data_IF_575185766079
#
_entry.id   IF_575185766079
#
_cell.length_a   1.000
_cell.length_b   1.000
_cell.length_c   1.000
_cell.angle_alpha   90.00
_cell.angle_beta   90.00
_cell.angle_gamma   90.00
#
_symmetry.space_group_name_H-M   'P 1'
#
loop_
_entity.id
_entity.type
_entity.pdbx_description
1 polymer ?
#
# COMPACT_ATOMS: atom_id res chain seq x y z
N UNK A 1 22.75 -19.33 16.73
CA UNK A 1 22.19 -19.34 15.58
C UNK A 1 21.40 -18.37 15.23
N UNK A 2 22.00 -16.89 14.44
CA UNK A 2 21.06 -15.43 14.21
C UNK A 2 19.98 -16.13 13.30
N UNK A 3 19.08 -15.83 13.97
CA UNK A 3 17.84 -15.42 12.93
C UNK A 3 17.48 -14.47 11.98
N UNK A 4 18.46 -14.54 10.82
CA UNK A 4 18.17 -13.38 9.99
C UNK A 4 16.41 -12.39 9.88
N UNK A 5 16.61 -11.27 10.17
CA UNK A 5 15.64 -10.51 9.81
C UNK A 5 15.02 -10.40 8.36
N UNK A 6 14.07 -11.29 8.27
CA UNK A 6 13.35 -11.14 6.85
C UNK A 6 12.52 -10.12 6.56
N UNK A 7 13.33 -8.70 5.28
CA UNK A 7 12.49 -7.85 5.21
C UNK A 7 11.28 -8.12 4.57
N UNK A 8 10.70 -9.30 5.21
CA UNK A 8 9.08 -9.29 4.92
C UNK A 8 8.22 -8.92 6.27
N UNK A 9 8.85 -8.57 7.57
CA UNK A 9 7.67 -8.83 8.30
C UNK A 9 7.60 -7.12 8.26
N UNK A 10 8.15 -6.41 8.39
CA UNK A 10 7.92 -4.27 7.74
C UNK A 10 7.37 -4.31 6.33
N UNK A 11 7.43 -5.18 5.48
CA UNK A 11 6.46 -4.87 4.66
C UNK A 11 5.05 -5.63 4.77
N UNK A 12 4.92 -7.06 5.72
CA UNK A 12 3.65 -7.22 5.70
C UNK A 12 2.68 -6.18 6.38
N UNK A 13 3.45 -5.49 7.84
CA UNK A 13 2.51 -4.45 8.13
C UNK A 13 1.79 -2.97 7.49
N UNK A 14 2.48 -3.01 6.39
CA UNK A 14 2.35 -1.81 5.54
C UNK A 14 1.57 -2.25 3.93
N UNK A 15 1.42 -3.45 4.12
CA UNK A 15 0.68 -3.66 2.58
C UNK A 15 -0.60 -4.59 2.70
N UNK A 16 -1.38 -4.54 3.60
CA UNK A 16 -2.86 -5.45 4.17
C UNK A 16 -3.67 -4.71 3.30
N UNK A 17 -3.35 -3.77 2.33
CA UNK A 17 -4.50 -3.20 1.43
C UNK A 17 -4.68 -3.97 0.23
N UNK A 18 -3.96 -4.98 -0.11
CA UNK A 18 -3.79 -5.56 -1.56
C UNK A 18 -4.66 -6.93 -1.15
N UNK A 19 -4.54 -7.19 -0.44
CA UNK A 19 -5.43 -8.65 -0.16
C UNK A 19 -6.57 -8.92 -1.02
N UNK A 20 -7.50 -7.83 -0.67
CA UNK A 20 -8.93 -7.82 -1.30
C UNK A 20 -9.52 -7.82 -2.57
N UNK A 21 -8.81 -6.87 -2.95
CA UNK A 21 -9.08 -6.66 -4.48
C UNK A 21 -8.66 -8.18 -5.18
N UNK A 22 -7.25 -8.27 -4.89
CA UNK A 22 -6.92 -9.88 -5.75
C UNK A 22 -7.50 -10.96 -4.96
N UNK A 23 -8.09 -10.95 -3.82
CA UNK A 23 -9.28 -11.63 -3.16
C UNK A 23 -11.05 -11.77 -4.19
N UNK A 24 -10.90 -10.28 -4.16
CA UNK A 24 -12.50 -10.06 -4.50
C UNK A 24 -12.33 -10.54 -5.87
N UNK A 25 -11.42 -10.32 -6.55
CA UNK A 25 -11.10 -10.83 -8.24
C UNK A 25 -10.88 -12.32 -8.62
N UNK A 26 -10.55 -13.13 -7.38
CA UNK A 26 -10.36 -14.21 -7.66
C UNK A 26 -11.87 -15.16 -7.57
N UNK A 27 -12.82 -14.53 -6.25
CA UNK A 27 -14.56 -14.72 -6.22
C UNK A 27 -15.50 -14.54 -7.32
N UNK A 28 -14.71 -13.50 -8.23
CA UNK A 28 -16.10 -13.54 -8.75
C UNK A 28 -16.47 -14.52 -10.38
N UNK A 29 -16.86 -15.02 -10.78
CA UNK A 29 -17.83 -15.65 -11.76
C UNK A 29 -16.99 -14.98 -13.25
N UNK A 30 -16.93 -16.22 -14.12
CA UNK A 30 -16.40 -15.29 -15.65
C UNK A 30 -17.33 -14.38 -15.97
N UNK A 31 -18.19 -14.57 -16.19
CA UNK A 31 -19.83 -13.89 -16.33
C UNK A 31 -19.54 -12.42 -15.55
N UNK A 32 -19.07 -12.20 -14.70
CA UNK A 32 -18.91 -10.83 -13.73
C UNK A 32 -18.03 -10.18 -14.34
N UNK A 33 -16.36 -11.43 -13.94
CA UNK A 33 -15.51 -10.32 -15.06
C UNK A 33 -15.74 -9.74 -16.53
N UNK A 34 -16.40 -10.32 -17.00
CA UNK A 34 -16.88 -9.87 -18.47
C UNK A 34 -18.04 -8.70 -18.32
N UNK A 35 -18.52 -8.65 -17.05
CA UNK A 35 -19.19 -7.27 -16.96
C UNK A 35 -18.73 -5.88 -16.39
N UNK A 36 -17.41 -6.57 -15.89
CA UNK A 36 -16.42 -5.20 -15.52
C UNK A 36 -15.75 -4.62 -16.51
N UNK A 37 -15.24 -5.96 -17.35
CA UNK A 37 -13.97 -5.11 -18.55
C UNK A 37 -15.52 -4.56 -19.49
N UNK A 38 -16.68 -4.90 -19.13
CA UNK A 38 -17.83 -3.60 -20.27
C UNK A 38 -17.83 -2.74 -19.34
N UNK A 39 -17.66 -2.41 -18.38
CA UNK A 39 -17.37 -0.86 -17.59
C UNK A 39 -16.69 -0.41 -17.80
N UNK A 40 -14.79 -0.54 -17.74
CA UNK A 40 -13.97 -0.49 -18.13
C UNK A 40 -13.79 0.34 -19.32
N UNK A 41 -14.77 0.07 -20.38
CA UNK A 41 -14.05 0.21 -21.90
C UNK A 41 -15.16 1.41 -22.47
N UNK A 42 -15.78 1.92 -22.16
CA UNK A 42 -16.49 3.21 -22.11
C UNK A 42 -16.19 4.87 -21.61
N UNK A 43 -15.60 5.10 -22.12
CA UNK A 43 -15.16 6.54 -21.82
C UNK A 43 -14.26 6.75 -21.03
N UNK A 44 -12.60 7.50 -21.42
CA UNK A 44 -11.44 8.76 -20.80
C UNK A 44 -10.74 8.81 -21.08
N UNK A 45 -10.51 7.86 -21.76
CA UNK A 45 -9.01 8.39 -22.50
C UNK A 45 -8.54 9.49 -23.25
N UNK A 46 -9.86 9.27 -24.22
CA UNK A 46 -9.53 10.66 -25.29
C UNK A 46 -9.98 11.78 -24.49
N UNK A 47 -11.26 11.77 -23.15
CA UNK A 47 -11.88 12.89 -23.28
C UNK A 47 -10.64 13.76 -21.97
N UNK A 48 -9.51 12.67 -21.78
CA UNK A 48 -8.79 13.06 -20.50
C UNK A 48 -7.30 14.09 -21.19
N UNK A 49 -7.39 13.93 -22.34
CA UNK A 49 -5.74 14.15 -23.26
C UNK A 49 -6.49 16.13 -23.18
N UNK A 50 -7.30 16.37 -23.45
CA UNK A 50 -8.13 17.24 -23.94
C UNK A 50 -8.62 18.13 -22.49
N UNK A 51 -8.68 17.79 -21.30
CA UNK A 51 -9.11 18.50 -19.91
C UNK A 51 -7.95 18.78 -19.03
N UNK A 52 -6.68 18.56 -19.22
CA UNK A 52 -5.88 18.51 -18.22
C UNK A 52 -4.57 19.34 -18.61
N UNK A 53 -4.68 20.98 -19.30
CA UNK A 53 -4.03 21.63 -19.89
C UNK A 53 -2.95 22.03 -18.09
N UNK A 54 -1.63 22.61 -18.47
CA UNK A 54 -0.80 22.67 -17.74
C UNK A 54 0.16 22.12 -16.29
N UNK A 55 1.28 21.38 -16.75
CA UNK A 55 2.23 21.31 -16.23
C UNK A 55 2.79 20.03 -16.42
N UNK A 56 2.94 19.23 -17.65
CA UNK A 56 3.47 18.11 -17.46
C UNK A 56 4.15 17.70 -18.99
N UNK A 57 4.65 19.34 -19.27
CA UNK A 57 5.54 19.18 -20.70
C UNK A 57 7.41 19.01 -20.06
N UNK A 58 7.32 18.42 -18.46
CA UNK A 58 8.38 17.21 -18.32
C UNK A 58 8.46 16.18 -19.23
N UNK A 59 8.69 16.16 -20.31
CA UNK A 59 9.59 14.89 -21.20
C UNK A 59 10.25 14.01 -20.03
N UNK A 60 9.47 13.32 -19.59
CA UNK A 60 10.40 12.52 -18.53
C UNK A 60 11.18 11.76 -19.83
N UNK A 61 12.44 11.83 -19.49
CA UNK A 61 13.42 11.06 -20.12
C UNK A 61 13.08 9.65 -19.58
N UNK A 62 12.58 8.97 -18.83
CA UNK A 62 12.08 8.19 -18.30
C UNK A 62 11.98 6.88 -18.94
N UNK A 63 11.46 6.71 -19.95
CA UNK A 63 11.21 5.26 -20.49
C UNK A 63 12.70 4.78 -21.23
N UNK A 64 13.88 5.30 -21.44
CA UNK A 64 15.35 4.88 -21.71
C UNK A 64 15.60 3.84 -21.24
N UNK A 65 15.12 3.59 -19.85
CA UNK A 65 15.77 3.11 -18.95
C UNK A 65 15.19 0.93 -18.78
N UNK A 66 14.06 1.28 -19.54
CA UNK A 66 13.42 -0.18 -19.29
C UNK A 66 13.32 -0.67 -20.86
N UNK A 67 14.03 -2.04 -20.72
CA UNK A 67 14.50 -2.88 -21.81
C UNK A 67 12.86 -3.69 -22.00
N UNK A 68 11.82 -3.67 -22.86
CA UNK A 68 10.83 -4.45 -22.92
C UNK A 68 11.38 -5.67 -23.54
N UNK A 69 10.71 -6.90 -22.79
CA UNK A 69 11.07 -7.99 -23.25
C UNK A 69 10.32 -8.99 -23.36
N UNK A 70 9.61 -9.56 -24.09
CA UNK A 70 8.51 -10.72 -24.10
C UNK A 70 9.09 -11.62 -24.21
N UNK A 71 8.31 -12.97 -23.65
CA UNK A 71 8.83 -14.57 -23.25
C UNK A 71 8.20 -15.26 -24.61
N UNK A 72 8.07 -16.32 -24.95
CA UNK A 72 7.89 -17.20 -26.13
C UNK A 72 5.87 -16.90 -26.43
N UNK A 73 5.57 -16.82 -25.36
CA UNK A 73 3.84 -16.34 -25.34
C UNK A 73 3.48 -15.39 -25.48
N UNK A 74 3.92 -13.99 -25.91
CA UNK A 74 4.18 -12.78 -25.97
C UNK A 74 3.42 -12.58 -24.40
N UNK A 75 3.97 -12.46 -23.51
CA UNK A 75 3.69 -12.15 -22.21
C UNK A 75 5.16 -11.26 -21.67
N UNK A 76 5.37 -10.23 -20.80
CA UNK A 76 6.25 -9.24 -20.53
C UNK A 76 7.27 -10.07 -19.38
N UNK A 77 8.22 -10.48 -19.92
CA UNK A 77 9.03 -11.07 -18.66
C UNK A 77 9.31 -10.17 -17.09
N UNK A 78 9.34 -11.13 -16.23
CA UNK A 78 9.05 -10.88 -14.88
C UNK A 78 9.85 -9.61 -14.34
N UNK A 79 11.30 -9.66 -15.05
CA UNK A 79 12.03 -8.52 -15.06
C UNK A 79 11.27 -6.97 -15.86
N UNK A 80 10.73 -7.18 -16.33
CA UNK A 80 10.25 -5.67 -17.13
C UNK A 80 8.87 -5.30 -16.12
N UNK A 81 8.42 -6.43 -15.84
CA UNK A 81 7.07 -5.94 -14.70
C UNK A 81 7.88 -5.20 -13.84
N UNK A 82 8.67 -6.32 -13.10
CA UNK A 82 9.68 -5.15 -11.90
C UNK A 82 10.11 -4.26 -12.00
N UNK A 83 10.79 -3.53 -13.46
CA UNK A 83 11.11 -2.38 -13.98
C UNK A 83 9.80 -1.13 -14.31
N UNK A 84 8.86 -2.01 -14.41
CA UNK A 84 7.95 -0.90 -14.57
C UNK A 84 6.96 -0.27 -13.01
N UNK A 85 7.12 -1.35 -12.30
CA UNK A 85 6.19 -0.88 -10.85
C UNK A 85 7.36 0.02 -10.58
N UNK A 86 8.66 -0.31 -10.69
CA UNK A 86 9.68 0.44 -9.91
C UNK A 86 9.62 1.52 -10.35
N UNK A 87 9.49 2.30 -11.77
CA UNK A 87 9.03 3.53 -12.18
C UNK A 87 8.01 3.89 -12.27
N UNK A 88 6.79 3.46 -11.95
CA UNK A 88 5.84 4.17 -11.81
C UNK A 88 5.71 4.93 -9.94
N UNK A 89 6.73 4.46 -9.21
CA UNK A 89 6.91 5.15 -8.35
C UNK A 89 7.56 6.11 -8.31
N UNK A 90 8.76 6.10 -9.47
CA UNK A 90 9.52 7.75 -9.67
C UNK A 90 8.57 8.82 -9.96
N UNK A 91 7.69 8.63 -10.58
CA UNK A 91 6.83 9.14 -11.64
C UNK A 91 5.97 9.53 -10.34
N UNK A 92 5.07 8.71 -9.71
CA UNK A 92 4.04 9.03 -8.61
C UNK A 92 4.39 9.75 -7.32
N UNK A 93 5.67 9.76 -6.93
CA UNK A 93 6.83 10.23 -6.04
C UNK A 93 5.86 11.39 -5.36
N UNK A 94 6.43 12.20 -6.26
CA UNK A 94 6.18 13.78 -5.74
C UNK A 94 4.36 14.22 -5.70
N UNK A 95 3.67 13.41 -6.61
CA UNK A 95 2.26 13.82 -5.74
C UNK A 95 1.99 13.33 -4.80
N UNK A 96 2.36 11.59 -4.74
CA UNK A 96 2.23 11.09 -3.48
C UNK A 96 2.50 11.93 -2.14
N UNK A 97 3.60 12.21 -2.37
CA UNK A 97 4.30 13.67 -1.18
C UNK A 97 3.54 14.27 -0.90
N UNK A 98 2.96 15.17 -1.75
CA UNK A 98 1.78 15.92 -2.21
C UNK A 98 0.48 15.93 -1.37
N UNK A 99 0.08 15.00 -1.63
CA UNK A 99 -1.39 14.66 -1.31
C UNK A 99 -1.08 13.74 0.07
N UNK A 100 -0.38 13.34 0.60
CA UNK A 100 -0.18 12.60 1.94
C UNK A 100 0.02 13.94 2.97
N UNK A 101 0.67 15.09 2.10
CA UNK A 101 0.73 16.28 3.00
C UNK A 101 -0.19 16.84 3.31
N UNK A 102 -0.98 16.89 2.93
CA UNK A 102 -2.42 17.59 2.52
C UNK A 102 -3.17 17.20 3.20
N UNK A 103 -3.16 15.81 3.03
CA UNK A 103 -4.08 14.82 3.99
C UNK A 103 -4.59 14.80 5.36
N UNK A 104 -3.03 14.83 5.93
CA UNK A 104 -2.75 14.95 7.00
C UNK A 104 -3.49 16.13 7.95
N UNK A 105 -2.93 17.10 7.16
CA UNK A 105 -3.18 18.17 7.85
C UNK A 105 -4.84 18.26 7.31
N UNK A 106 -6.03 17.44 6.87
CA UNK A 106 -7.19 17.91 7.00
C UNK A 106 -7.48 16.76 7.75
N UNK A 107 -7.20 15.61 7.58
CA UNK A 107 -8.12 14.80 8.17
C UNK A 107 -7.40 15.35 10.29
N UNK A 108 -6.76 15.67 10.58
CA UNK A 108 -6.21 15.80 11.77
C UNK A 108 -7.07 16.89 12.54
N UNK A 109 -7.54 17.86 11.04
CA UNK A 109 -8.38 18.43 11.63
C UNK A 109 -10.10 17.79 11.81
N UNK A 110 -10.30 16.80 10.96
CA UNK A 110 -11.71 16.27 10.82
C UNK A 110 -11.85 15.57 12.37
N UNK A 111 -10.53 14.93 12.88
CA UNK A 111 -10.24 13.58 14.45
C UNK A 111 -11.05 14.61 15.13
N UNK A 112 -11.45 16.16 15.20
CA UNK A 112 -12.05 16.63 16.84
C UNK A 112 -13.51 17.12 16.03
N UNK A 113 -14.28 16.68 14.98
CA UNK A 113 -15.24 16.54 14.61
C UNK A 113 -16.30 15.27 15.09
N UNK A 114 -16.60 14.69 13.98
CA UNK A 114 -17.26 13.46 14.44
C UNK A 114 -16.00 12.31 13.62
N UNK A 115 -16.29 11.31 14.75
CA UNK A 115 -15.26 10.34 13.86
C UNK A 115 -15.17 9.49 12.34
N UNK A 116 -16.83 9.88 12.18
CA UNK A 116 -17.21 9.08 10.50
C UNK A 116 -16.37 9.85 9.60
N UNK A 117 -16.34 10.95 9.62
CA UNK A 117 -15.68 11.84 8.41
C UNK A 117 -14.38 11.59 8.48
N UNK A 118 -13.82 11.75 9.73
CA UNK A 118 -12.24 11.39 9.74
C UNK A 118 -11.98 9.82 9.37
N UNK A 119 -12.96 9.14 9.81
CA UNK A 119 -12.77 7.44 8.47
C UNK A 119 -12.61 7.65 6.93
N UNK A 120 -13.79 8.80 6.65
CA UNK A 120 -14.05 8.72 5.55
C UNK A 120 -12.77 9.41 4.60
N UNK A 121 -12.38 10.49 5.24
CA UNK A 121 -11.05 11.38 4.95
C UNK A 121 -10.02 10.48 4.73
N UNK A 122 -10.03 9.12 5.52
CA UNK A 122 -8.80 8.48 5.21
C UNK A 122 -9.11 6.82 4.27
N UNK A 123 -10.01 6.80 4.07
CA UNK A 123 -10.64 6.00 2.64
C UNK A 123 -10.51 6.61 1.31
N UNK A 124 -10.82 8.06 1.11
CA UNK A 124 -10.83 9.18 0.32
C UNK A 124 -9.28 9.03 0.21
N UNK A 125 -8.19 9.19 0.61
CA UNK A 125 -7.00 9.20 0.31
C UNK A 125 -6.03 8.12 0.12
N UNK A 126 -6.56 6.66 0.62
CA UNK A 126 -6.31 6.01 0.00
C UNK A 126 -6.83 5.31 -1.70
N UNK A 127 -8.05 5.60 -1.87
CA UNK A 127 -8.33 5.93 -3.28
C UNK A 127 -7.71 6.92 -3.87
N UNK A 128 -7.28 7.88 -3.46
CA UNK A 128 -6.36 8.98 -4.09
C UNK A 128 -5.27 8.56 -4.54
N UNK A 129 -4.22 7.80 -3.44
CA UNK A 129 -3.44 7.28 -3.92
C UNK A 129 -3.18 5.87 -5.22
N UNK A 130 -4.01 5.06 -4.88
CA UNK A 130 -4.43 4.58 -5.87
C UNK A 130 -4.48 5.09 -6.90
N UNK A 131 -5.10 6.31 -7.38
CA UNK A 131 -5.69 6.81 -8.56
C UNK A 131 -4.52 7.42 -9.39
N UNK A 132 -3.63 8.35 -8.33
CA UNK A 132 -2.01 8.72 -8.89
C UNK A 132 -1.37 7.52 -9.36
N UNK A 133 -1.49 6.57 -8.52
CA UNK A 133 -0.91 5.47 -8.73
C UNK A 133 -1.17 4.60 -10.39
N UNK A 134 -2.64 4.76 -10.62
CA UNK A 134 -2.71 4.07 -11.52
C UNK A 134 -2.72 4.77 -12.94
N UNK A 135 -2.81 6.15 -12.34
CA UNK A 135 -2.29 7.47 -13.63
C UNK A 135 -0.71 7.33 -14.23
N UNK A 136 0.03 7.29 -12.83
CA UNK A 136 1.28 7.06 -13.23
C UNK A 136 1.68 5.67 -14.42
N UNK A 137 0.82 4.07 -13.58
CA UNK A 137 1.06 3.41 -14.72
C UNK A 137 0.76 3.66 -16.26
N UNK A 138 -0.40 4.06 -16.30
CA UNK A 138 -0.76 4.27 -17.44
C UNK A 138 -0.19 4.92 -18.49
N UNK A 139 0.50 6.35 -17.84
CA UNK A 139 1.31 6.80 -18.51
C UNK A 139 2.59 6.51 -18.98
N UNK A 140 3.32 5.71 -17.83
CA UNK A 140 4.58 4.94 -18.35
C UNK A 140 3.97 3.53 -19.25
N UNK A 141 3.28 3.10 -19.15
CA UNK A 141 2.41 1.52 -20.10
C UNK A 141 3.04 2.68 -21.32
N UNK A 142 2.45 3.40 -21.67
CA UNK A 142 1.73 4.46 -22.77
C UNK A 142 3.37 5.30 -23.54
N UNK A 143 4.15 5.70 -22.76
CA UNK A 143 5.45 6.31 -23.15
C UNK A 143 6.37 4.94 -23.72
N UNK A 144 6.15 3.28 -23.19
CA UNK A 144 6.88 2.53 -23.41
C UNK A 144 6.38 0.74 -24.46
N UNK A 145 5.40 1.64 -25.53
CA UNK A 145 4.61 1.58 -26.13
C UNK A 145 3.74 0.05 -25.84
N UNK A 146 3.53 0.08 -24.64
CA UNK A 146 3.35 -1.52 -24.08
C UNK A 146 1.80 -0.94 -23.66
N UNK A 147 0.62 -2.09 -24.52
CA UNK A 147 -0.63 -2.08 -24.00
C UNK A 147 -0.84 -2.18 -22.54
N UNK A 148 -2.23 -1.74 -22.13
CA UNK A 148 -2.31 -2.29 -20.50
C UNK A 148 -2.89 -3.51 -20.20
N UNK A 149 -3.63 -3.76 -21.45
CA UNK A 149 -3.81 -5.70 -21.50
C UNK A 149 -3.21 -6.38 -21.39
N UNK A 150 -1.93 -6.29 -22.08
CA UNK A 150 -0.68 -7.18 -22.27
C UNK A 150 -0.42 -7.04 -20.74
N UNK A 151 0.24 -6.13 -20.38
CA UNK A 151 0.69 -5.64 -19.12
C UNK A 151 -0.07 -6.49 -17.92
N UNK A 152 -1.12 -6.13 -17.83
CA UNK A 152 -2.19 -7.10 -16.62
C UNK A 152 -2.28 -8.23 -17.00
N UNK A 153 -2.44 -9.01 -18.25
CA UNK A 153 -2.25 -10.17 -18.97
C UNK A 153 -1.33 -10.61 -18.33
N UNK A 154 0.09 -10.41 -18.48
CA UNK A 154 1.67 -10.43 -17.81
C UNK A 154 1.91 -11.00 -16.46
N UNK A 155 0.80 -9.62 -15.86
CA UNK A 155 0.33 -10.08 -14.04
C UNK A 155 0.26 -11.01 -13.81
N UNK A 156 -1.13 -11.65 -14.59
CA UNK A 156 -1.74 -12.89 -14.15
C UNK A 156 -1.28 -14.09 -14.38
N UNK A 157 -0.80 -13.97 -15.35
CA UNK A 157 -0.18 -15.41 -15.99
C UNK A 157 1.23 -15.45 -14.73
N UNK A 158 1.64 -14.50 -14.78
CA UNK A 158 2.60 -14.88 -13.41
C UNK A 158 2.13 -15.13 -12.40
N UNK A 159 0.72 -15.01 -11.93
CA UNK A 159 0.46 -15.10 -10.29
C UNK A 159 -0.13 -16.76 -10.73
N UNK A 160 -0.57 -16.95 -12.26
CA UNK A 160 -1.01 -18.13 -12.14
C UNK A 160 0.23 -19.39 -12.21
N UNK A 161 1.37 -18.92 -12.65
CA UNK A 161 2.95 -19.74 -12.65
C UNK A 161 3.42 -19.51 -11.41
N UNK A 162 2.74 -19.30 -9.77
CA UNK A 162 2.97 -19.09 -8.96
C UNK A 162 3.99 -18.48 -8.41
N UNK A 163 4.29 -17.33 -9.28
CA UNK A 163 4.66 -16.04 -8.65
C UNK A 163 3.77 -15.18 -7.42
N UNK A 164 2.69 -15.41 -7.43
CA UNK A 164 1.73 -14.25 -6.76
C UNK A 164 2.70 -13.93 -5.40
N UNK A 165 3.19 -14.71 -4.82
CA UNK A 165 3.90 -14.15 -3.66
C UNK A 165 4.48 -12.68 -3.60
N UNK A 166 5.69 -13.15 -5.17
CA UNK A 166 6.72 -12.27 -5.40
C UNK A 166 6.24 -11.10 -6.03
N UNK A 167 5.03 -11.11 -6.66
CA UNK A 167 4.59 -9.90 -7.43
C UNK A 167 3.71 -9.18 -6.11
N UNK A 168 3.14 -9.68 -5.36
CA UNK A 168 2.38 -9.10 -3.92
C UNK A 168 3.40 -8.58 -3.17
N UNK A 169 4.80 -8.94 -3.26
CA UNK A 169 5.72 -8.42 -2.55
C UNK A 169 6.18 -7.15 -2.88
N UNK A 170 6.46 -7.19 -4.58
CA UNK A 170 6.54 -6.42 -5.05
C UNK A 170 6.15 -5.34 -5.18
N UNK A 171 4.36 -5.00 -4.96
CA UNK A 171 3.68 -4.12 -4.67
C UNK A 171 3.70 -3.33 -3.48
N UNK A 172 3.71 -4.21 -2.51
CA UNK A 172 3.75 -3.94 -1.33
C UNK A 172 5.38 -3.44 -0.99
N UNK A 173 6.35 -3.46 -1.65
CA UNK A 173 7.44 -2.44 -1.29
C UNK A 173 7.64 -1.68 -2.24
N UNK A 174 6.44 -1.42 -3.04
CA UNK A 174 6.46 -0.30 -3.87
C UNK A 174 5.55 0.69 -3.04
N UNK A 175 4.54 0.16 -2.28
CA UNK A 175 3.83 1.44 -1.44
C UNK A 175 4.34 1.84 -0.23
N UNK A 176 5.99 0.72 0.08
CA UNK A 176 6.47 1.31 1.50
C UNK A 176 7.45 2.64 0.70
N UNK A 177 8.40 2.12 -0.58
CA UNK A 177 9.28 2.94 -0.91
C UNK A 177 8.34 4.26 -1.27
N UNK A 178 7.07 4.50 -1.48
CA UNK A 178 6.47 5.80 -1.54
C UNK A 178 6.53 6.69 -0.22
N UNK A 179 6.23 5.74 0.82
CA UNK A 179 6.53 6.34 2.23
C UNK A 179 7.54 6.81 2.36
N UNK A 180 8.96 6.55 1.93
CA UNK A 180 9.99 7.07 2.21
C UNK A 180 10.74 7.71 1.31
N UNK A 181 10.37 8.53 0.22
CA UNK A 181 9.76 10.07 -0.37
C UNK A 181 9.70 11.17 0.19
N UNK A 182 8.92 10.93 1.69
CA UNK A 182 9.04 12.01 2.80
C UNK A 182 10.16 12.04 3.29
N UNK A 183 10.80 12.77 3.41
CA UNK A 183 11.80 13.15 4.00
C UNK A 183 11.04 12.89 5.51
N UNK A 184 12.17 12.37 6.45
CA UNK A 184 12.20 12.43 7.53
C UNK A 184 13.07 13.73 8.22
N UNK A 185 12.17 13.80 9.64
CA UNK A 185 12.48 15.33 9.92
C UNK A 185 12.87 15.22 11.73
N UNK A 186 12.59 13.85 11.94
CA UNK A 186 13.35 13.57 13.36
C UNK A 186 14.10 12.18 13.45
N UNK A 187 15.31 12.07 14.05
CA UNK A 187 15.91 11.04 14.32
C UNK A 187 15.79 10.29 16.02
N UNK A 188 14.64 9.33 16.21
CA UNK A 188 14.28 8.48 17.22
C UNK A 188 15.44 8.00 17.46
N UNK A 189 15.75 7.91 18.92
CA UNK A 189 16.65 7.21 19.97
C UNK A 189 16.00 5.52 20.04
N UNK A 190 16.61 5.37 20.45
CA UNK A 190 16.15 3.55 20.73
C UNK A 190 15.25 3.41 21.76
N UNK A 191 15.30 4.41 22.88
CA UNK A 191 14.11 4.57 23.76
C UNK A 191 12.47 5.34 23.19
N UNK A 192 12.91 6.21 22.56
CA UNK A 192 11.70 6.98 22.15
C UNK A 192 11.33 5.68 20.71
N UNK A 193 11.84 4.77 20.33
CA UNK A 193 11.59 3.73 18.92
C UNK A 193 11.02 2.61 20.04
N UNK A 194 11.22 2.69 21.23
CA UNK A 194 10.62 1.44 22.16
C UNK A 194 9.34 2.33 22.69
N UNK A 195 9.05 2.92 23.12
CA UNK A 195 7.88 3.71 23.72
C UNK A 195 6.95 3.73 23.01
N UNK A 196 7.21 4.49 21.56
CA UNK A 196 6.19 4.32 20.28
C UNK A 196 5.44 3.09 20.14
N UNK A 197 6.29 2.39 19.58
CA UNK A 197 5.95 0.54 19.55
C UNK A 197 5.25 0.03 20.82
N UNK A 198 5.31 0.16 21.87
CA UNK A 198 4.57 0.26 23.18
C UNK A 198 3.13 1.20 23.12
N UNK A 199 3.26 2.25 22.73
CA UNK A 199 2.14 3.19 22.82
C UNK A 199 1.11 2.53 21.12
N UNK A 200 1.70 2.04 20.36
CA UNK A 200 0.92 1.21 19.42
C UNK A 200 -0.04 -0.05 19.87
N UNK A 201 0.85 -0.95 20.49
CA UNK A 201 0.56 -2.09 21.01
C UNK A 201 -0.40 -1.55 22.05
N UNK A 202 -0.51 -0.16 23.00
CA UNK A 202 -1.71 -0.27 23.83
C UNK A 202 -3.01 0.67 22.92
N UNK A 203 -2.99 1.22 21.89
CA UNK A 203 -3.63 1.77 20.82
C UNK A 203 -4.81 0.63 20.52
N UNK A 204 -4.01 -0.45 19.92
CA UNK A 204 -4.78 -1.37 19.16
C UNK A 204 -5.29 -2.67 20.32
N UNK A 205 -5.01 -2.36 21.55
CA UNK A 205 -5.61 -3.25 22.45
C UNK A 205 -6.95 -2.40 22.81
N UNK A 206 -6.71 -1.27 22.75
CA UNK A 206 -7.55 -0.34 23.66
C UNK A 206 -8.54 0.17 22.36
N UNK A 207 -8.50 -0.20 21.06
CA UNK A 207 -9.20 0.22 20.04
C UNK A 207 -10.42 0.58 20.35
N UNK A 208 -10.90 1.85 20.07
CA UNK A 208 -12.22 1.97 20.31
C UNK A 208 -13.09 1.34 19.93
N UNK A 209 -14.35 1.10 20.10
CA UNK A 209 -15.41 0.56 20.18
C UNK A 209 -16.44 1.09 18.86
N UNK A 210 -16.18 2.99 18.93
CA UNK A 210 -16.90 3.77 17.95
C UNK A 210 -15.80 3.45 16.48
N UNK A 211 -14.85 3.48 16.77
CA UNK A 211 -14.21 3.12 15.27
C UNK A 211 -14.44 1.49 14.92
N UNK A 212 -14.43 0.56 16.02
CA UNK A 212 -14.63 -0.72 14.79
C UNK A 212 -16.36 -0.78 14.78
N UNK A 213 -17.01 -0.11 15.16
CA UNK A 213 -19.00 -0.18 14.45
C UNK A 213 -18.11 0.91 13.25
N UNK A 214 -17.35 1.88 13.09
CA UNK A 214 -17.60 2.34 11.61
C UNK A 214 -16.40 1.40 10.49
N UNK A 215 -15.70 0.58 10.77
CA UNK A 215 -14.64 -0.20 10.28
C UNK A 215 -15.69 -1.29 9.77
N UNK A 216 -16.67 -2.04 10.16
CA UNK A 216 -17.94 -2.87 10.32
C UNK A 216 -18.47 -2.41 8.96
N UNK A 217 -18.86 -1.17 8.82
CA UNK A 217 -20.01 -0.56 7.78
C UNK A 217 -18.95 -0.34 6.29
N UNK A 218 -17.58 -0.96 6.22
CA UNK A 218 -17.15 -0.45 5.69
C UNK A 218 -17.72 -2.10 4.61
N UNK A 219 -18.02 -1.73 3.37
CA UNK A 219 -18.68 -2.61 2.05
C UNK A 219 -17.20 -3.79 2.12
N UNK A 220 -17.92 -4.85 1.94
CA UNK A 220 -17.41 -6.18 1.71
C UNK A 220 -15.84 -6.14 0.46
N UNK A 221 -16.39 -5.48 -0.09
CA UNK A 221 -15.42 -5.31 -1.71
C UNK A 221 -13.96 -4.40 -1.00
N UNK A 222 -14.25 -3.72 0.11
CA UNK A 222 -13.27 -2.68 0.68
C UNK A 222 -12.99 -2.60 1.96
N UNK A 223 -13.08 -4.13 2.38
CA UNK A 223 -12.91 -4.99 3.78
C UNK A 223 -11.26 -5.20 3.91
N UNK A 224 -10.78 -4.59 2.80
CA UNK A 224 -9.09 -5.08 2.52
C UNK A 224 -8.72 -3.24 2.77
N UNK A 225 -9.15 -2.24 2.78
CA UNK A 225 -8.86 -1.73 3.30
C UNK A 225 -8.50 -1.25 4.75
N UNK A 226 -9.42 -1.85 5.23
CA UNK A 226 -9.46 -1.73 7.20
C UNK A 226 -8.07 -1.79 7.62
N UNK A 227 -6.74 -2.64 7.26
CA UNK A 227 -5.83 -2.97 8.18
C UNK A 227 -5.27 -1.73 7.64
N UNK A 228 -5.21 -0.53 6.54
CA UNK A 228 -4.67 0.65 6.44
C UNK A 228 -5.18 1.88 7.09
N UNK A 229 -6.53 1.94 7.20
CA UNK A 229 -6.94 2.64 7.98
C UNK A 229 -6.58 2.56 9.20
N UNK A 230 -6.84 1.47 10.07
CA UNK A 230 -6.47 1.30 11.53
C UNK A 230 -4.84 1.82 11.40
N UNK A 231 -3.99 1.47 10.47
CA UNK A 231 -2.68 2.20 10.78
C UNK A 231 -2.41 3.49 10.77
N UNK A 232 -3.62 3.81 9.95
CA UNK A 232 -3.68 5.33 9.90
C UNK A 232 -4.10 6.18 10.89
N UNK A 233 -5.07 5.26 11.28
CA UNK A 233 -5.51 6.14 13.13
C UNK A 233 -4.57 6.14 13.68
N UNK A 234 -3.71 4.94 14.14
CA UNK A 234 -2.31 4.64 14.74
C UNK A 234 -1.67 5.69 14.45
N UNK A 235 -0.98 6.43 13.10
CA UNK A 235 -0.21 6.76 13.24
C UNK A 235 -0.64 8.04 13.46
N UNK A 236 -1.70 8.80 13.18
CA UNK A 236 -2.28 9.84 14.02
C UNK A 236 -2.01 10.20 15.44
N UNK A 237 -2.30 9.18 15.71
CA UNK A 237 -2.51 9.21 17.60
C UNK A 237 -1.25 9.01 18.49
N UNK A 238 -0.17 8.30 17.65
CA UNK A 238 1.41 8.75 17.72
C UNK A 238 1.83 9.97 17.48
N UNK A 239 1.57 11.05 16.43
CA UNK A 239 1.57 11.94 16.00
C UNK A 239 1.08 13.20 16.78
N UNK A 240 -0.04 12.76 17.72
CA UNK A 240 -0.87 12.91 18.90
C UNK A 240 0.08 13.55 19.77
N UNK A 241 0.96 12.87 20.40
CA UNK A 241 1.00 12.22 21.44
C UNK A 241 2.80 12.61 21.58
N UNK A 242 3.45 12.01 20.39
CA UNK A 242 4.85 12.55 20.21
C UNK A 242 5.41 13.40 19.46
N UNK A 243 4.36 14.02 18.24
CA UNK A 243 4.47 14.68 17.43
C UNK A 243 5.53 13.91 15.92
N UNK A 244 5.57 12.79 15.96
CA UNK A 244 5.98 12.18 14.87
C UNK A 244 5.67 11.61 14.53
N UNK A 245 6.19 11.51 12.93
CA UNK A 245 5.47 11.28 11.70
C UNK A 245 6.00 9.62 11.14
N UNK A 246 5.17 8.91 10.39
CA UNK A 246 5.62 7.83 9.94
C UNK A 246 6.85 7.65 9.25
N UNK A 247 7.44 8.94 8.54
CA UNK A 247 8.53 8.66 7.90
C UNK A 247 10.16 8.52 8.81
N UNK A 248 9.57 8.96 10.39
CA UNK A 248 10.42 9.06 11.24
C UNK A 248 10.71 7.80 12.21
N UNK A 249 9.90 7.01 12.32
CA UNK A 249 10.24 5.89 12.58
C UNK A 249 10.75 4.73 11.70
N UNK A 250 10.05 4.97 10.18
CA UNK A 250 10.34 4.51 9.40
C UNK A 250 12.55 4.78 9.17
N UNK A 251 13.13 5.51 9.62
CA UNK A 251 14.34 6.12 9.37
C UNK A 251 14.72 4.95 10.47
N UNK A 252 13.90 5.61 11.94
CA UNK A 252 15.13 5.23 13.17
C UNK A 252 14.60 3.58 13.07
N UNK A 253 14.05 2.98 12.39
CA UNK A 253 14.04 1.37 12.51
C UNK A 253 14.46 1.00 11.88
N UNK A 254 15.52 1.48 10.86
CA UNK A 254 16.12 0.69 10.09
C UNK A 254 18.05 0.74 10.78
N UNK A 255 18.00 1.76 11.83
CA UNK A 255 19.49 1.64 12.95
C UNK A 255 19.25 0.98 13.92
N UNK A 256 17.80 0.36 14.22
CA UNK A 256 17.40 -0.51 15.19
C UNK A 256 17.26 -2.13 14.80
N UNK A 257 18.00 -2.66 13.84
CA UNK A 257 18.08 -3.82 13.44
C UNK A 257 18.91 -4.90 14.00
N UNK A 258 18.24 -6.00 14.95
CA UNK A 258 18.72 -6.27 15.70
C UNK A 258 18.71 -6.17 17.14
N UNK A 259 17.70 -5.23 17.62
CA UNK A 259 17.51 -5.26 18.67
C UNK A 259 16.16 -6.37 19.08
N UNK A 260 16.18 -7.12 20.39
CA UNK A 260 15.49 -8.00 20.48
C UNK A 260 13.99 -7.76 21.08
N UNK A 261 14.19 -6.72 22.01
CA UNK A 261 13.04 -5.50 22.45
C UNK A 261 12.39 -5.38 21.48
N UNK A 262 12.88 -4.85 20.19
CA UNK A 262 12.07 -3.73 19.02
C UNK A 262 11.21 -5.51 18.55
N UNK A 263 12.57 -6.69 18.52
CA UNK A 263 11.68 -7.55 17.78
C UNK A 263 10.41 -8.25 18.52
N UNK A 264 10.66 -8.14 20.00
CA UNK A 264 9.71 -8.54 20.64
C UNK A 264 8.04 -7.62 20.49
N UNK A 265 8.28 -6.56 20.75
CA UNK A 265 7.42 -5.34 20.63
C UNK A 265 6.30 -5.57 19.38
N UNK A 266 7.47 -5.44 17.98
CA UNK A 266 6.85 -5.37 16.77
C UNK A 266 5.89 -6.83 16.69
N UNK A 267 6.65 -7.71 17.08
CA UNK A 267 5.42 -9.10 17.50
C UNK A 267 3.97 -8.50 18.02
N UNK A 268 4.10 -8.14 19.09
CA UNK A 268 3.00 -7.92 19.82
C UNK A 268 2.21 -6.96 19.49
N UNK A 269 2.63 -5.76 18.43
CA UNK A 269 1.90 -4.94 17.49
C UNK A 269 1.38 -6.22 16.31
N UNK A 270 1.47 -7.23 15.63
CA UNK A 270 1.23 -8.00 14.59
C UNK A 270 -0.20 -8.87 15.38
N UNK A 271 0.15 -9.17 16.83
CA UNK A 271 -0.67 -10.29 17.49
C UNK A 271 -2.07 -9.30 17.36
N UNK A 272 -1.84 -8.04 18.16
CA UNK A 272 -2.83 -7.21 18.31
C UNK A 272 -3.34 -6.59 16.97
N UNK A 273 -2.93 -6.42 16.05
CA UNK A 273 -3.57 -5.65 14.70
C UNK A 273 -4.08 -7.45 14.31
N UNK A 274 -3.98 -8.02 14.14
CA UNK A 274 -4.63 -10.16 13.76
C UNK A 274 -5.77 -10.13 14.61
N UNK A 275 -5.83 -9.98 15.86
CA UNK A 275 -7.01 -10.15 17.21
C UNK A 275 -8.23 -8.96 16.18
N UNK A 276 -7.62 -7.40 16.23
CA UNK A 276 -8.21 -6.68 15.82
C UNK A 276 -9.13 -6.77 14.53
N UNK A 277 -8.10 -7.38 13.60
CA UNK A 277 -9.22 -8.17 12.02
C UNK A 277 -9.83 -8.78 12.81
N UNK A 278 -9.37 -9.93 13.16
CA UNK A 278 -10.61 -11.07 13.18
C UNK A 278 -11.50 -10.83 14.36
N UNK A 279 -11.40 -9.53 15.06
CA UNK A 279 -12.81 -9.04 15.56
C UNK A 279 -13.78 -8.44 14.44
N UNK A 280 -13.27 -7.77 13.66
CA UNK A 280 -14.08 -7.59 12.41
C UNK A 280 -14.40 -8.47 11.47
N UNK A 281 -14.27 -9.54 12.22
CA UNK A 281 -14.84 -11.13 10.55
C UNK A 281 -13.54 -10.78 9.79
N UNK A 282 -12.14 -10.38 9.55
CA UNK A 282 -11.08 -10.47 8.95
C UNK A 282 -10.33 -11.65 9.01
N UNK A 283 -10.48 -12.77 8.15
CA UNK A 283 -9.28 -13.55 8.52
C UNK A 283 -7.88 -13.40 7.85
N UNK A 284 -7.05 -13.23 8.43
CA UNK A 284 -5.89 -13.37 8.16
C UNK A 284 -4.77 -14.06 7.18
N UNK A 285 -5.99 -15.84 7.83
CA UNK A 285 -5.51 -16.61 6.97
C UNK A 285 -6.05 -17.21 5.33
N UNK A 286 -6.43 -15.87 5.33
CA UNK A 286 -6.92 -15.74 3.61
C UNK A 286 -5.40 -14.82 2.77
N UNK A 287 -4.45 -14.73 3.61
CA UNK A 287 -3.59 -14.11 3.25
C UNK A 287 -2.18 -15.14 3.28
N UNK A 288 -1.78 -15.50 2.34
CA UNK A 288 -1.04 -16.70 2.08
C UNK A 288 0.59 -17.16 3.39
N UNK A 289 0.22 -17.86 4.09
CA UNK A 289 0.98 -18.80 5.01
C UNK A 289 2.32 -19.09 4.10
N UNK A 290 3.56 -18.54 4.53
CA UNK A 290 4.66 -19.28 4.19
C UNK A 290 5.74 -17.91 4.03
N UNK A 291 6.27 -17.64 5.09
CA UNK A 291 7.44 -16.39 5.06
C UNK A 291 8.14 -17.27 5.12
N UNK A 292 8.00 -18.58 6.03
CA UNK A 292 9.38 -19.17 6.38
C UNK A 292 10.42 -20.04 5.73
N UNK A 293 9.85 -20.05 4.58
CA UNK A 293 11.09 -21.12 3.26
C UNK A 293 11.66 -19.87 2.48
N UNK A 294 12.34 -19.02 2.62
CA UNK A 294 13.38 -18.11 1.90
C UNK A 294 14.49 -17.96 2.66
N UNK A 295 15.50 -19.19 2.64
CA UNK A 295 16.85 -18.90 2.37
C UNK A 295 17.14 -18.84 1.11
#
# INVERSE_FOLDING_TARGET
>A
MGQAISKNKVVLLSSLGIVGFCAYYMKMSAKEKQSLEKLFWKHDLDQYLDTNDRSIDQKLEISKDIEIRYNEDHFLEANCIVEIYAKQLEIAGEDYVKLSKVNRVQRRRLRKQKQEFYVDSIIQFIMNVEDVLDQALKRLLYELDVPKEIFEESVLVRMDQGYFQQLYMLQASVKQKLKEKIESTKKLNLKQTKEIIQFSVNILRNFSQDYKDILHRIPSEDVILVPTIINTIIQDQIYAKFGVEEEDQIASLRNAQGDQEILNLLNKVEIEMSRLLQEQGIRLNDIPESLENFV
#
